data_IF_324962535851
#
_entry.id   IF_324962535851
#
_cell.length_a   1.000
_cell.length_b   1.000
_cell.length_c   1.000
_cell.angle_alpha   90.00
_cell.angle_beta   90.00
_cell.angle_gamma   90.00
#
_symmetry.space_group_name_H-M   'P 1'
#
loop_
_entity.id
_entity.type
_entity.pdbx_description
1 polymer ?
#
# COMPACT_ATOMS: atom_id res chain seq x y z
N UNK A 1 12.17 -76.69 -31.44
CA UNK A 1 10.80 -77.22 -31.37
C UNK A 1 10.50 -76.34 -30.16
N UNK A 2 9.22 -75.73 -30.04
CA UNK A 2 8.88 -74.47 -29.43
C UNK A 2 8.29 -74.29 -28.49
N UNK A 3 8.18 -73.04 -27.38
CA UNK A 3 7.30 -72.27 -27.26
C UNK A 3 7.51 -70.93 -27.02
N UNK A 4 7.16 -70.17 -28.27
CA UNK A 4 6.82 -68.53 -27.95
C UNK A 4 5.62 -68.22 -26.78
N UNK A 5 5.30 -66.89 -25.75
CA UNK A 5 4.55 -66.58 -25.22
C UNK A 5 5.08 -65.41 -25.18
N UNK A 6 4.48 -64.32 -25.55
CA UNK A 6 4.56 -62.65 -25.14
C UNK A 6 3.38 -62.37 -24.25
N UNK A 7 3.97 -61.93 -23.41
CA UNK A 7 3.03 -60.76 -22.67
C UNK A 7 3.40 -59.36 -22.41
N UNK A 8 2.71 -58.25 -22.72
CA UNK A 8 3.35 -57.38 -22.64
C UNK A 8 2.63 -56.46 -21.29
N UNK A 9 3.36 -55.28 -20.78
CA UNK A 9 2.46 -55.09 -19.69
C UNK A 9 3.41 -53.71 -19.46
N UNK A 10 3.09 -52.37 -19.62
CA UNK A 10 3.13 -51.22 -19.89
C UNK A 10 2.94 -50.79 -18.53
N UNK A 11 3.76 -49.90 -17.73
CA UNK A 11 3.38 -49.00 -16.84
C UNK A 11 5.09 -48.89 -15.92
N UNK A 12 5.31 -47.36 -15.48
CA UNK A 12 4.85 -46.28 -15.83
C UNK A 12 5.87 -45.25 -15.94
N UNK A 13 6.39 -43.95 -16.05
CA UNK A 13 7.34 -43.02 -15.99
C UNK A 13 7.90 -42.93 -14.72
N UNK A 14 9.01 -43.01 -14.52
CA UNK A 14 9.92 -42.26 -13.43
C UNK A 14 9.51 -40.16 -13.37
N UNK A 15 9.10 -39.84 -12.62
CA UNK A 15 8.73 -38.23 -12.42
C UNK A 15 10.07 -37.70 -12.35
N UNK A 16 10.07 -36.68 -12.99
CA UNK A 16 11.13 -35.59 -13.26
C UNK A 16 10.88 -34.67 -12.15
N UNK A 17 11.20 -34.67 -10.95
CA UNK A 17 11.45 -33.66 -10.03
C UNK A 17 12.45 -32.29 -10.46
N UNK A 18 11.55 -31.50 -11.04
CA UNK A 18 12.43 -29.99 -11.28
C UNK A 18 11.93 -29.41 -9.95
N UNK A 19 12.70 -29.24 -9.06
CA UNK A 19 12.77 -28.12 -7.99
C UNK A 19 13.42 -27.05 -8.55
N UNK A 20 12.11 -25.94 -9.43
CA UNK A 20 12.78 -24.68 -9.21
C UNK A 20 12.71 -23.78 -8.05
N UNK A 21 13.41 -23.32 -7.34
CA UNK A 21 13.54 -22.87 -6.34
C UNK A 21 13.61 -21.25 -7.31
N UNK A 22 12.71 -20.96 -7.46
CA UNK A 22 12.77 -19.00 -7.47
C UNK A 22 12.42 -18.46 -6.45
N UNK A 23 13.14 -17.02 -5.94
CA UNK A 23 13.83 -16.72 -4.57
C UNK A 23 11.67 -15.79 -4.44
N UNK A 24 11.05 -15.86 -3.59
CA UNK A 24 10.45 -14.96 -2.77
C UNK A 24 10.98 -13.31 -3.42
N UNK A 25 10.33 -13.49 -4.40
CA UNK A 25 10.52 -11.75 -4.75
C UNK A 25 9.83 -10.94 -3.35
N UNK A 26 9.72 -10.82 -1.97
CA UNK A 26 9.13 -9.67 -1.70
C UNK A 26 9.82 -7.96 -1.99
N UNK A 27 9.04 -8.18 -3.36
CA UNK A 27 9.25 -7.05 -3.93
C UNK A 27 8.69 -5.45 -2.96
N UNK A 28 9.00 -4.96 -2.28
CA UNK A 28 8.83 -3.56 -2.07
C UNK A 28 7.85 -3.23 -2.41
N UNK A 29 6.19 -2.50 -1.75
CA UNK A 29 5.35 -1.67 -2.41
C UNK A 29 5.57 -0.29 -2.92
N UNK A 30 6.43 -0.78 -3.96
CA UNK A 30 6.66 0.97 -4.13
C UNK A 30 6.15 0.58 -6.09
N UNK A 31 5.59 2.07 -5.78
CA UNK A 31 4.84 2.60 -7.46
C UNK A 31 5.86 3.20 -7.85
N UNK A 32 6.50 3.72 -9.29
CA UNK A 32 6.50 4.98 -9.88
C UNK A 32 5.29 5.27 -10.93
N UNK A 33 5.07 6.47 -11.07
CA UNK A 33 4.51 7.23 -12.23
C UNK A 33 5.15 8.38 -12.54
N UNK A 34 5.54 8.03 -13.62
CA UNK A 34 6.66 9.13 -13.98
C UNK A 34 7.44 9.32 -13.17
N UNK A 35 7.70 10.93 -12.63
CA UNK A 35 8.36 11.64 -12.16
C UNK A 35 7.86 11.16 -10.74
N UNK A 36 6.91 10.73 -9.77
CA UNK A 36 6.47 10.48 -8.78
C UNK A 36 6.53 8.87 -8.29
N UNK A 37 7.49 8.65 -7.07
CA UNK A 37 7.05 7.53 -6.03
C UNK A 37 6.61 7.51 -4.85
N UNK A 38 5.52 6.22 -5.63
CA UNK A 38 4.63 6.12 -3.78
C UNK A 38 5.72 4.85 -3.39
N UNK A 39 5.33 5.08 -1.90
CA UNK A 39 6.01 3.90 -1.24
C UNK A 39 5.55 3.58 0.00
N UNK A 40 5.10 1.98 -0.29
CA UNK A 40 4.77 1.43 0.53
C UNK A 40 3.78 1.60 1.36
N UNK A 41 2.03 1.91 0.60
CA UNK A 41 0.79 2.43 1.07
C UNK A 41 0.32 1.31 1.84
N UNK A 42 -0.07 1.58 3.16
CA UNK A 42 -0.75 0.85 4.36
C UNK A 42 -1.67 1.61 5.41
N UNK A 43 -2.96 0.61 5.92
CA UNK A 43 -3.80 1.31 6.76
C UNK A 43 -3.31 0.71 8.14
N UNK A 44 -3.94 0.75 8.83
CA UNK A 44 -4.21 0.69 10.34
C UNK A 44 -5.24 -0.20 10.51
N UNK A 45 -5.72 -1.53 11.06
CA UNK A 45 -6.90 -2.06 11.76
C UNK A 45 -7.87 -0.98 12.60
N UNK A 46 -9.50 -1.09 11.92
CA UNK A 46 -9.93 -0.73 13.08
C UNK A 46 -10.74 -1.83 13.56
N UNK A 47 -11.32 -1.10 15.17
CA UNK A 47 -12.18 -1.85 15.52
C UNK A 47 -13.68 -1.83 15.30
N UNK A 48 -14.38 -3.43 15.15
CA UNK A 48 -15.86 -3.14 14.93
C UNK A 48 -16.73 -2.33 15.01
N UNK A 49 -17.25 -1.59 14.16
CA UNK A 49 -18.26 -0.41 14.26
C UNK A 49 -17.20 1.05 14.54
N UNK A 50 -15.99 1.25 14.24
CA UNK A 50 -14.90 2.47 14.46
C UNK A 50 -16.20 2.96 13.07
N UNK A 51 -16.28 4.14 12.78
CA UNK A 51 -16.90 5.19 11.55
C UNK A 51 -15.68 5.13 11.10
N UNK A 52 -14.42 5.68 11.34
CA UNK A 52 -13.62 6.08 10.37
C UNK A 52 -11.99 5.56 10.75
N UNK A 53 -11.51 5.06 9.79
CA UNK A 53 -10.19 4.94 9.83
C UNK A 53 -8.69 5.65 9.24
N UNK A 54 -7.60 5.21 9.24
CA UNK A 54 -6.57 6.23 8.40
C UNK A 54 -5.41 5.34 7.26
N UNK A 55 -5.05 5.53 6.41
CA UNK A 55 -4.03 5.27 5.48
C UNK A 55 -3.05 6.28 5.91
N UNK A 56 -1.65 5.66 5.31
CA UNK A 56 -0.63 6.23 5.48
C UNK A 56 0.70 5.72 4.15
N UNK A 57 1.09 6.55 3.62
CA UNK A 57 1.87 6.41 2.20
C UNK A 57 3.48 7.41 2.58
N UNK A 58 4.51 6.93 1.86
CA UNK A 58 5.46 8.16 0.96
C UNK A 58 5.08 8.24 -0.15
N UNK A 59 5.11 9.88 -0.67
CA UNK A 59 4.90 10.31 -1.86
C UNK A 59 6.07 10.92 -2.09
N UNK A 60 7.11 10.73 -2.73
CA UNK A 60 8.66 11.36 -3.24
C UNK A 60 8.31 11.83 -5.32
N UNK A 61 8.96 13.29 -4.83
CA UNK A 61 9.12 13.72 -6.36
C UNK A 61 10.51 13.56 -6.45
N UNK A 62 10.87 12.82 -7.76
CA UNK A 62 12.23 12.66 -8.80
C UNK A 62 12.26 13.63 -9.75
N UNK A 63 11.16 14.25 -10.27
CA UNK A 63 11.33 15.24 -11.21
C UNK A 63 11.52 16.66 -10.76
N UNK A 64 11.68 17.69 -11.49
CA UNK A 64 11.90 19.27 -11.38
C UNK A 64 10.34 19.54 -11.12
N UNK A 65 9.21 19.42 -11.58
CA UNK A 65 8.15 19.64 -11.28
C UNK A 65 7.19 19.57 -9.68
N UNK A 66 6.80 20.07 -8.93
CA UNK A 66 6.03 19.67 -7.44
C UNK A 66 5.27 18.41 -8.07
N UNK A 67 4.34 18.50 -6.97
CA UNK A 67 3.36 17.33 -6.76
C UNK A 67 2.68 18.31 -5.76
N UNK A 68 1.27 17.94 -6.33
CA UNK A 68 0.04 19.09 -5.07
C UNK A 68 -0.87 17.73 -4.99
N UNK A 69 -0.85 16.88 -3.66
CA UNK A 69 -1.61 15.87 -3.60
C UNK A 69 -3.26 16.57 -3.20
N UNK A 70 -4.14 16.55 -3.45
CA UNK A 70 -5.37 17.19 -3.09
C UNK A 70 -6.81 16.24 -2.45
N UNK A 71 -6.39 15.36 -2.90
CA UNK A 71 -7.66 14.46 -2.47
C UNK A 71 -7.05 12.88 -2.57
N UNK A 72 -8.03 12.37 -2.49
CA UNK A 72 -7.95 11.02 -2.80
C UNK A 72 -9.37 9.98 -2.35
N UNK A 73 -9.88 9.08 -2.80
CA UNK A 73 -10.84 8.20 -2.98
C UNK A 73 -10.15 6.48 -2.74
N UNK A 74 -11.65 6.07 -2.01
CA UNK A 74 -11.40 4.10 -1.81
C UNK A 74 -13.08 3.84 -2.41
N UNK A 75 -12.59 2.95 -2.01
CA UNK A 75 -14.40 1.97 -2.04
C UNK A 75 -14.40 1.68 -0.58
N UNK A 76 -13.57 1.60 0.18
CA UNK A 76 -13.51 0.76 1.92
C UNK A 76 -14.36 2.10 2.55
N UNK A 77 -14.58 3.49 1.99
CA UNK A 77 -14.97 4.66 2.86
C UNK A 77 -16.13 5.54 1.95
N UNK A 78 -16.86 6.44 2.60
CA UNK A 78 -17.14 7.53 1.79
C UNK A 78 -16.86 8.52 1.44
N UNK A 79 -15.39 9.31 2.26
CA UNK A 79 -14.74 9.82 1.97
C UNK A 79 -13.58 9.78 2.40
N UNK A 80 -12.17 10.10 1.44
CA UNK A 80 -10.99 10.41 1.96
C UNK A 80 -10.16 11.89 2.55
N UNK A 81 -10.36 11.93 3.24
CA UNK A 81 -9.44 13.39 3.71
C UNK A 81 -8.05 13.09 3.88
N UNK A 82 -7.53 14.59 3.70
CA UNK A 82 -5.92 15.04 3.85
C UNK A 82 -6.28 15.51 5.22
N UNK A 83 -5.25 15.13 6.45
CA UNK A 83 -5.59 15.27 7.78
C UNK A 83 -3.94 15.67 8.16
N UNK A 84 -3.58 16.31 9.04
CA UNK A 84 -2.35 16.65 9.58
C UNK A 84 -2.74 16.85 11.36
N UNK A 85 -1.96 15.97 12.20
CA UNK A 85 -2.05 16.46 13.66
C UNK A 85 -0.92 17.12 14.20
N UNK A 86 -0.95 18.51 14.87
CA UNK A 86 -0.09 18.97 15.32
C UNK A 86 -0.40 19.58 16.78
N UNK A 87 0.77 19.98 17.08
CA UNK A 87 0.77 20.11 18.48
C UNK A 87 0.56 22.16 19.00
N UNK A 88 -1.08 22.42 19.07
CA UNK A 88 -1.09 23.40 19.67
C UNK A 88 -1.57 23.92 21.25
N UNK A 89 -0.86 24.72 21.76
CA UNK A 89 -1.54 24.75 23.13
C UNK A 89 -1.24 23.69 24.21
N UNK A 90 -0.49 22.67 23.76
CA UNK A 90 -0.08 21.61 24.69
C UNK A 90 -1.06 20.58 24.39
N UNK A 91 -1.97 20.35 23.00
CA UNK A 91 -2.99 19.16 23.06
C UNK A 91 -2.51 19.19 21.27
N UNK A 92 -2.56 17.90 21.48
CA UNK A 92 -2.51 17.67 19.99
C UNK A 92 -4.25 17.40 19.13
N UNK A 93 -4.27 18.66 18.19
CA UNK A 93 -5.26 19.05 17.29
C UNK A 93 -5.01 18.38 15.81
N UNK A 94 -6.02 17.15 15.46
CA UNK A 94 -6.33 17.15 13.96
C UNK A 94 -7.10 17.85 13.27
N UNK A 95 -6.58 18.18 11.81
CA UNK A 95 -6.67 19.36 11.04
C UNK A 95 -7.03 19.00 9.90
N UNK A 96 -7.92 19.14 8.87
CA UNK A 96 -8.31 18.64 7.69
C UNK A 96 -7.17 19.95 7.09
N UNK A 97 -6.67 19.36 5.80
CA UNK A 97 -6.15 20.07 4.62
C UNK A 97 -6.51 20.23 3.10
N UNK A 98 -6.64 21.42 2.64
CA UNK A 98 -6.91 21.20 1.28
C UNK A 98 -6.43 20.67 0.43
N UNK A 99 -4.69 20.52 0.70
CA UNK A 99 -3.69 20.06 -0.50
C UNK A 99 -2.63 19.88 0.77
N UNK A 100 -1.57 18.17 0.29
CA UNK A 100 -0.05 18.45 0.29
C UNK A 100 0.38 18.81 -0.76
N UNK A 101 1.54 19.46 -0.30
CA UNK A 101 2.59 20.30 -1.22
C UNK A 101 3.87 19.16 -0.87
N UNK A 102 4.05 19.03 -2.17
CA UNK A 102 5.34 18.30 -2.50
C UNK A 102 6.45 18.88 -3.42
N UNK A 103 7.55 19.25 -2.81
CA UNK A 103 8.65 19.91 -3.65
C UNK A 103 9.64 18.72 -4.54
N UNK A 104 10.54 19.45 -5.59
CA UNK A 104 11.00 18.56 -6.39
C UNK A 104 12.27 18.55 -5.44
N UNK A 105 12.50 16.93 -5.52
CA UNK A 105 13.24 15.84 -4.46
C UNK A 105 12.99 15.86 -2.87
N UNK A 106 11.65 15.99 -2.69
CA UNK A 106 11.30 16.12 -1.61
C UNK A 106 10.26 14.80 -1.12
N UNK A 107 10.38 14.17 -0.36
CA UNK A 107 9.37 13.25 -0.17
C UNK A 107 8.49 13.59 1.12
N UNK A 108 7.31 13.64 1.06
CA UNK A 108 5.65 13.47 1.71
C UNK A 108 6.02 12.24 2.38
N UNK A 109 5.97 12.18 3.66
CA UNK A 109 6.13 11.41 4.81
C UNK A 109 4.88 11.04 5.55
N UNK A 110 3.84 10.06 5.79
CA UNK A 110 2.63 9.86 6.70
C UNK A 110 2.78 8.82 7.17
N UNK A 111 2.99 8.84 8.82
CA UNK A 111 2.67 7.86 9.64
C UNK A 111 1.82 8.07 11.07
N UNK A 112 1.48 6.57 11.45
CA UNK A 112 0.55 6.84 12.31
C UNK A 112 1.62 7.32 13.78
N UNK A 113 0.45 7.72 14.57
CA UNK A 113 0.74 8.30 15.98
C UNK A 113 1.02 10.00 15.85
N UNK A 114 1.15 10.52 14.66
CA UNK A 114 1.05 11.71 14.71
C UNK A 114 1.43 12.73 13.28
N UNK A 115 1.21 13.50 12.94
CA UNK A 115 1.46 14.28 11.36
C UNK A 115 0.45 14.03 10.17
N UNK A 116 0.93 14.15 9.45
CA UNK A 116 0.00 14.08 7.82
C UNK A 116 -0.27 12.76 7.71
N UNK A 117 -1.83 12.31 7.11
CA UNK A 117 -2.15 11.20 6.89
C UNK A 117 -3.33 11.21 6.17
N UNK A 118 -3.93 10.32 5.78
CA UNK A 118 -5.07 10.00 4.56
C UNK A 118 -6.26 9.31 5.71
N UNK A 119 -7.25 10.48 6.16
CA UNK A 119 -8.09 9.78 6.98
C UNK A 119 -9.34 9.49 6.30
N UNK A 120 -9.51 8.02 6.66
CA UNK A 120 -11.29 7.66 6.07
C UNK A 120 -12.34 7.88 6.22
N UNK A 121 -13.47 8.65 6.52
CA UNK A 121 -14.65 8.93 6.85
C UNK A 121 -15.51 8.00 6.47
N UNK A 122 -16.41 7.34 6.91
CA UNK A 122 -17.64 6.44 7.04
C UNK A 122 -17.43 5.10 5.96
N UNK A 123 -16.57 4.29 7.24
CA UNK A 123 -15.59 3.04 6.87
C UNK A 123 -17.37 2.28 6.32
N UNK A 124 -17.03 1.48 5.53
CA UNK A 124 -18.16 0.33 4.81
C UNK A 124 -18.26 -0.89 5.64
N UNK A 125 -16.97 -0.94 5.93
CA UNK A 125 -16.22 -2.49 7.26
C UNK A 125 -15.48 -1.69 7.66
N UNK A 126 -15.40 -2.48 8.83
CA UNK A 126 -13.75 -2.57 9.32
C UNK A 126 -12.64 -3.02 8.79
N UNK A 127 -11.65 -2.30 9.19
CA UNK A 127 -10.49 -2.49 8.27
C UNK A 127 -9.61 -3.65 9.30
N UNK A 128 -9.32 -4.87 8.28
CA UNK A 128 -8.76 -6.41 8.65
C UNK A 128 -6.81 -6.38 8.43
N UNK A 129 -5.85 -6.80 9.20
CA UNK A 129 -5.17 -6.74 8.87
C UNK A 129 -4.82 -7.86 7.89
N UNK A 130 -4.19 -7.83 6.92
CA UNK A 130 -3.74 -9.09 6.00
C UNK A 130 -5.12 -8.21 4.89
N UNK A 131 -5.84 -7.67 4.55
CA UNK A 131 -7.02 -6.68 4.06
C UNK A 131 -5.96 -6.51 3.12
N UNK A 132 -6.33 -6.08 1.60
CA UNK A 132 -6.14 -4.68 0.90
C UNK A 132 -6.87 -4.61 -0.11
N UNK A 133 -6.96 -3.10 -0.47
CA UNK A 133 -7.85 -2.36 -1.40
C UNK A 133 -7.61 -0.95 -1.76
N UNK A 134 -7.62 -0.92 -3.06
CA UNK A 134 -7.12 0.34 -3.83
C UNK A 134 -7.97 1.80 -3.13
N UNK A 135 -6.71 2.33 -3.41
CA UNK A 135 -6.13 3.83 -2.72
C UNK A 135 -6.11 4.34 -4.10
N UNK A 136 -6.89 5.41 -4.47
CA UNK A 136 -6.61 6.49 -5.57
C UNK A 136 -5.85 8.13 -5.10
N UNK A 137 -4.90 8.38 -5.37
CA UNK A 137 -4.29 9.41 -5.31
C UNK A 137 -4.76 10.57 -6.14
N UNK A 138 -5.41 11.87 -6.06
CA UNK A 138 -5.85 12.79 -6.92
C UNK A 138 -5.10 14.07 -6.74
N UNK A 139 -4.47 14.45 -8.00
CA UNK A 139 -3.17 15.62 -7.97
C UNK A 139 -3.89 16.50 -8.68
N UNK A 140 -3.46 17.88 -8.30
CA UNK A 140 -4.16 18.70 -8.98
C UNK A 140 -3.33 19.03 -10.65
N UNK A 141 -2.29 18.75 -10.63
CA UNK A 141 -1.79 19.06 -12.18
C UNK A 141 -1.33 18.02 -12.40
N UNK A 142 -1.78 17.02 -12.06
CA UNK A 142 -1.08 15.18 -12.48
C UNK A 142 -2.07 14.53 -12.85
N UNK A 143 -2.37 13.44 -13.60
CA UNK A 143 -3.47 12.14 -13.22
C UNK A 143 -3.20 11.33 -12.05
N UNK A 144 -4.28 10.89 -11.68
CA UNK A 144 -4.63 10.11 -10.62
C UNK A 144 -3.70 9.30 -10.84
N UNK A 145 -3.45 8.78 -9.41
CA UNK A 145 -2.63 7.34 -9.49
C UNK A 145 -3.29 6.33 -8.41
N UNK A 146 -3.92 4.99 -8.84
CA UNK A 146 -4.08 3.96 -8.17
C UNK A 146 -2.68 3.35 -7.46
N UNK A 147 -3.07 3.34 -6.16
CA UNK A 147 -2.47 1.98 -4.99
C UNK A 147 -2.89 1.26 -4.25
N UNK A 148 -2.51 0.18 -3.96
CA UNK A 148 -2.79 -0.99 -3.29
C UNK A 148 -2.23 -0.28 -1.91
N UNK A 149 -3.26 -0.52 -0.93
CA UNK A 149 -3.47 -0.42 0.15
C UNK A 149 -3.35 -1.45 0.91
N UNK A 150 -2.51 -2.04 2.00
CA UNK A 150 -1.97 -3.38 2.88
C UNK A 150 -2.78 -2.64 4.22
N UNK A 151 -3.54 -3.46 4.55
CA UNK A 151 -3.96 -3.51 6.20
C UNK A 151 -2.99 -4.41 7.18
N UNK A 152 -2.25 -3.32 7.86
CA UNK A 152 -1.20 -3.68 8.56
C UNK A 152 -1.20 -3.16 10.08
N UNK A 153 -0.49 -3.90 11.33
CA UNK A 153 -0.09 -3.21 12.24
C UNK A 153 0.45 -2.01 12.34
N UNK A 154 0.47 -0.87 12.82
CA UNK A 154 0.90 0.30 12.70
C UNK A 154 2.37 0.53 12.60
N UNK A 155 2.71 -0.36 13.62
CA UNK A 155 4.31 -0.81 13.68
C UNK A 155 5.07 -1.30 12.57
N UNK A 156 4.55 -2.39 11.79
CA UNK A 156 4.45 -3.34 11.01
C UNK A 156 5.09 -2.55 9.64
N UNK A 157 3.48 -1.39 9.46
CA UNK A 157 3.75 -0.94 8.15
C UNK A 157 4.66 0.42 8.10
N UNK A 158 5.26 1.12 9.30
CA UNK A 158 6.17 1.80 9.36
C UNK A 158 7.33 1.53 9.50
N UNK A 159 7.57 0.22 9.79
CA UNK A 159 9.10 -0.27 9.47
C UNK A 159 9.15 -0.93 8.47
N UNK A 160 7.88 -0.92 7.50
CA UNK A 160 8.07 -1.73 6.26
C UNK A 160 8.86 -0.42 5.22
N UNK A 161 7.80 0.60 5.43
CA UNK A 161 7.80 1.91 5.01
C UNK A 161 9.42 2.63 5.23
N UNK A 162 9.76 2.38 5.99
CA UNK A 162 11.39 3.68 6.85
C UNK A 162 12.48 2.92 5.85
N UNK A 163 12.16 1.40 5.79
CA UNK A 163 13.30 0.50 4.74
C UNK A 163 13.10 0.78 3.58
N UNK A 164 12.68 1.35 3.30
CA UNK A 164 12.33 2.21 1.84
C UNK A 164 13.10 3.51 1.42
N UNK A 165 13.29 4.29 2.53
CA UNK A 165 14.21 5.24 2.36
C UNK A 165 15.65 4.94 2.22
N UNK A 166 16.45 3.72 2.38
CA UNK A 166 17.48 3.12 2.14
C UNK A 166 18.45 3.04 1.17
#
# INVERSE_FOLDING_TARGET
>A
MPALSLRLGLAAGLAATVLAALPPSALAHEAHHGDLRVTHPFATPTPPGAPNGAAYLDIGVEGEQPARLIGASSPVSEVVELHDMTMAEDRMVMRQLEAFEIAPGETLTMRPGGGKHLMLINLEAPLAVGQRFPLTLEFAERDSIEVEVWVEEASVGSEAADAHHH
#
